data_IF_067700807825
#
_entry.id   IF_067700807825
#
_cell.length_a   1.000
_cell.length_b   1.000
_cell.length_c   1.000
_cell.angle_alpha   90.00
_cell.angle_beta   90.00
_cell.angle_gamma   90.00
#
_symmetry.space_group_name_H-M   'P 1'
#
loop_
_entity.id
_entity.type
_entity.pdbx_description
1 polymer ?
#
# COMPACT_ATOMS: atom_id res chain seq x y z
N UNK A 1 -3.35 -65.22 -0.72
CA UNK A 1 -3.03 -63.51 -0.29
C UNK A 1 -1.88 -63.33 -0.53
N UNK A 2 -3.02 -62.33 -1.47
CA UNK A 2 -2.41 -60.92 -2.53
C UNK A 2 -2.54 -59.83 -1.67
N UNK A 3 -1.10 -59.22 -1.17
CA UNK A 3 -0.89 -58.15 -0.80
C UNK A 3 -1.21 -56.73 -1.46
N UNK A 4 -1.91 -56.07 -1.37
CA UNK A 4 -2.40 -54.85 -2.33
C UNK A 4 -0.98 -53.89 -1.71
N UNK A 5 -0.65 -53.68 -2.24
CA UNK A 5 0.54 -52.28 -1.97
C UNK A 5 -0.31 -50.96 -2.74
N UNK A 6 -0.72 -50.17 -1.32
CA UNK A 6 -1.42 -48.45 -1.65
C UNK A 6 -0.11 -47.70 -1.97
N UNK A 7 -0.50 -46.92 -3.31
CA UNK A 7 0.72 -46.15 -3.45
C UNK A 7 -0.20 -44.63 -3.19
N UNK A 8 0.22 -44.05 -2.32
CA UNK A 8 0.27 -42.82 -1.77
C UNK A 8 0.39 -41.72 -2.87
N UNK A 9 -0.68 -41.32 -3.34
CA UNK A 9 -0.36 -40.05 -4.36
C UNK A 9 -0.10 -38.78 -3.45
N UNK A 10 0.58 -38.23 -3.37
CA UNK A 10 0.92 -36.69 -3.35
C UNK A 10 0.47 -35.78 -3.91
N UNK A 11 -0.84 -34.90 -3.72
CA UNK A 11 -1.48 -34.26 -5.09
C UNK A 11 -1.02 -32.64 -4.11
N UNK A 12 0.05 -32.05 -5.16
CA UNK A 12 0.57 -31.18 -4.54
C UNK A 12 -0.78 -29.91 -4.57
N UNK A 13 -1.17 -29.09 -3.61
CA UNK A 13 -2.24 -28.03 -4.07
C UNK A 13 -1.25 -26.73 -4.53
N UNK A 14 -1.78 -26.57 -6.21
CA UNK A 14 -1.39 -25.34 -6.67
C UNK A 14 -2.49 -24.39 -5.67
N UNK A 15 -2.35 -23.77 -5.49
CA UNK A 15 -2.80 -22.36 -4.99
C UNK A 15 -3.17 -21.61 -6.15
N UNK A 16 -4.98 -21.08 -6.16
CA UNK A 16 -4.73 -20.43 -7.64
C UNK A 16 -4.33 -19.24 -6.82
N UNK A 17 -4.41 -17.47 -7.15
CA UNK A 17 -4.52 -16.60 -6.68
C UNK A 17 -6.03 -16.23 -6.74
N UNK A 18 -6.41 -15.90 -5.56
CA UNK A 18 -7.61 -15.65 -4.92
C UNK A 18 -8.30 -14.38 -5.59
N UNK A 19 -8.83 -14.16 -6.94
CA UNK A 19 -9.58 -12.88 -7.12
C UNK A 19 -10.32 -12.43 -6.12
N UNK A 20 -9.61 -10.90 -6.10
CA UNK A 20 -10.15 -10.37 -4.72
C UNK A 20 -11.67 -10.19 -5.48
N UNK A 21 -12.60 -10.97 -5.08
CA UNK A 21 -14.06 -11.16 -5.24
C UNK A 21 -14.98 -10.40 -4.41
N UNK A 22 -15.84 -9.26 -4.93
CA UNK A 22 -16.97 -9.08 -4.93
C UNK A 22 -17.00 -8.03 -3.53
N UNK A 23 -16.08 -7.72 -2.53
CA UNK A 23 -16.48 -7.16 -1.77
C UNK A 23 -16.38 -5.34 -1.94
N UNK A 24 -17.65 -5.19 -1.69
CA UNK A 24 -18.14 -3.77 -2.11
C UNK A 24 -17.32 -2.90 -1.16
N UNK A 25 -16.31 -2.86 -0.27
CA UNK A 25 -15.26 -2.08 0.10
C UNK A 25 -14.39 -1.73 -0.49
N UNK A 26 -14.29 -2.29 -1.69
CA UNK A 26 -12.91 -1.93 -2.69
C UNK A 26 -13.52 -1.92 -4.54
N UNK A 27 -13.74 -0.74 -4.81
CA UNK A 27 -13.34 -0.26 -6.20
C UNK A 27 -12.41 -0.82 -6.93
N UNK A 28 -12.55 -1.47 -8.05
CA UNK A 28 -11.42 -2.04 -8.73
C UNK A 28 -10.33 -1.23 -9.04
N UNK A 29 -8.93 -1.78 -9.34
CA UNK A 29 -7.64 -1.39 -9.90
C UNK A 29 -7.89 -0.40 -10.81
N UNK A 30 -7.27 0.81 -11.03
CA UNK A 30 -7.36 2.05 -11.68
C UNK A 30 -8.67 2.79 -11.64
N UNK A 31 -9.68 2.75 -10.81
CA UNK A 31 -10.79 3.14 -10.75
C UNK A 31 -10.68 4.47 -10.10
N UNK A 32 -9.56 5.17 -10.46
CA UNK A 32 -9.72 6.57 -9.88
C UNK A 32 -10.36 7.83 -9.86
N UNK A 33 -10.59 8.86 -9.19
CA UNK A 33 -11.50 9.70 -8.87
C UNK A 33 -12.16 10.39 -10.30
N UNK A 34 -13.22 10.91 -10.84
CA UNK A 34 -13.69 11.16 -12.02
C UNK A 34 -12.76 12.70 -12.11
N UNK A 35 -12.06 12.42 -13.40
CA UNK A 35 -11.62 13.25 -14.08
C UNK A 35 -9.69 13.75 -13.06
N UNK A 36 -9.38 13.11 -12.41
CA UNK A 36 -8.21 13.22 -11.40
C UNK A 36 -6.91 12.20 -12.20
N UNK A 37 -7.38 11.51 -13.31
CA UNK A 37 -6.27 11.05 -14.59
C UNK A 37 -6.70 9.72 -15.11
N UNK A 38 -5.93 8.83 -15.64
CA UNK A 38 -6.04 7.38 -15.65
C UNK A 38 -4.97 6.21 -14.71
N UNK A 39 -6.25 5.03 -14.70
CA UNK A 39 -5.24 4.49 -13.58
C UNK A 39 -5.50 3.66 -14.08
N UNK A 40 -4.20 2.20 -13.79
CA UNK A 40 -3.82 1.37 -13.99
C UNK A 40 -4.44 -0.02 -13.90
N UNK A 41 -5.66 -0.46 -14.59
CA UNK A 41 -6.46 -1.52 -14.64
C UNK A 41 -6.38 -3.16 -14.72
N UNK A 42 -5.07 -3.61 -13.75
CA UNK A 42 -4.74 -4.66 -13.49
C UNK A 42 -4.78 -4.92 -11.86
N UNK A 43 -5.57 -6.27 -12.31
CA UNK A 43 -5.77 -6.90 -11.17
C UNK A 43 -4.78 -7.81 -10.67
N UNK A 44 -3.61 -7.49 -10.84
CA UNK A 44 -2.21 -8.86 -10.72
C UNK A 44 -2.28 -7.86 -9.03
N UNK A 45 -1.90 -8.94 -7.65
CA UNK A 45 -1.46 -8.78 -6.88
C UNK A 45 0.36 -9.00 -6.91
N UNK A 46 1.20 -7.97 -7.00
CA UNK A 46 2.81 -7.94 -7.24
C UNK A 46 3.35 -8.51 -6.43
N UNK A 47 2.34 -8.32 -4.95
CA UNK A 47 2.86 -8.39 -3.85
C UNK A 47 2.05 -9.45 -2.83
N UNK A 48 1.71 -10.90 -2.85
CA UNK A 48 0.74 -11.21 -2.06
C UNK A 48 1.32 -11.78 -0.83
N UNK A 49 2.50 -11.97 -0.52
CA UNK A 49 3.12 -12.00 0.56
C UNK A 49 3.12 -10.81 1.50
N UNK A 50 2.90 -9.23 0.66
CA UNK A 50 2.97 -8.37 1.97
C UNK A 50 1.92 -8.26 3.09
N UNK A 51 2.55 -7.21 4.27
CA UNK A 51 1.27 -7.05 5.19
C UNK A 51 1.05 -5.84 4.94
N UNK A 52 -0.14 -5.50 5.57
CA UNK A 52 -0.70 -4.16 5.09
C UNK A 52 0.19 -3.35 5.59
N UNK A 53 0.19 -2.18 5.57
CA UNK A 53 1.27 -0.99 5.97
C UNK A 53 1.21 -0.15 7.34
N UNK A 54 -0.15 -0.30 7.19
CA UNK A 54 -0.76 0.31 8.72
C UNK A 54 -1.31 -0.88 9.68
N UNK A 55 -0.87 -0.53 11.60
CA UNK A 55 -0.45 -2.00 12.06
C UNK A 55 -1.97 -2.33 12.51
N UNK A 56 -2.66 -2.04 12.76
CA UNK A 56 -3.95 -2.52 13.07
C UNK A 56 -5.21 -0.91 12.77
N UNK A 57 -6.86 -1.69 13.00
CA UNK A 57 -8.11 -0.45 12.40
C UNK A 57 -8.40 -0.53 11.39
N UNK A 58 -9.56 0.11 11.05
CA UNK A 58 -9.44 0.53 9.60
C UNK A 58 -8.82 1.37 9.12
N UNK A 59 -8.77 1.12 7.58
CA UNK A 59 -7.78 2.43 6.74
C UNK A 59 -8.79 2.32 5.41
N UNK A 60 -7.97 3.74 5.18
CA UNK A 60 -8.76 4.27 3.62
C UNK A 60 -8.37 4.79 2.46
N UNK A 61 -8.14 4.47 1.67
CA UNK A 61 -7.51 4.43 -0.10
C UNK A 61 -8.20 5.65 -0.33
N UNK A 62 -7.90 6.46 -0.59
CA UNK A 62 -8.94 7.68 -1.00
C UNK A 62 -7.88 8.72 -1.58
N UNK A 63 -8.24 9.31 -2.39
CA UNK A 63 -7.60 10.74 -2.77
C UNK A 63 -7.27 11.65 -1.62
N UNK A 64 -5.84 12.27 -1.72
CA UNK A 64 -5.79 13.36 -1.04
C UNK A 64 -5.75 15.05 -1.54
N UNK A 65 -5.53 14.78 -2.93
CA UNK A 65 -5.31 15.55 -3.66
C UNK A 65 -6.55 16.09 -3.94
N UNK A 66 -7.23 15.05 -4.91
CA UNK A 66 -8.99 15.37 -5.35
C UNK A 66 -10.41 14.90 -4.61
N UNK A 67 -9.35 14.61 -3.13
CA UNK A 67 -10.57 14.64 -1.99
C UNK A 67 -11.05 15.14 -1.67
N UNK A 68 -12.20 16.01 -0.50
CA UNK A 68 -12.28 16.84 0.18
C UNK A 68 -11.37 17.47 1.25
N UNK A 69 -11.33 18.85 0.84
CA UNK A 69 -10.01 19.27 1.02
C UNK A 69 -8.67 19.50 0.82
N UNK A 70 -8.79 18.61 -0.43
CA UNK A 70 -7.22 18.64 -1.17
C UNK A 70 -7.40 19.72 -1.86
N UNK A 71 -6.29 19.77 -2.49
CA UNK A 71 -5.50 21.12 -3.29
C UNK A 71 -6.71 21.00 -4.54
N UNK A 72 -6.98 20.11 -5.34
CA UNK A 72 -8.24 20.09 -6.38
C UNK A 72 -9.42 19.24 -6.37
N UNK A 73 -9.76 19.03 -4.51
CA UNK A 73 -10.57 18.33 -4.35
C UNK A 73 -11.87 19.47 -4.18
N UNK A 74 -13.09 19.27 -3.39
CA UNK A 74 -13.96 19.66 -3.14
C UNK A 74 -13.40 20.55 -1.91
N UNK A 75 -13.85 22.01 -1.46
CA UNK A 75 -13.36 23.02 -0.09
C UNK A 75 -13.82 21.61 1.05
N UNK A 76 -13.14 22.33 1.98
CA UNK A 76 -13.24 21.50 3.18
C UNK A 76 -12.10 21.05 4.20
N UNK A 77 -12.55 20.14 4.53
CA UNK A 77 -11.15 19.67 5.74
C UNK A 77 -10.60 18.62 4.92
N UNK A 78 -9.55 18.38 5.41
CA UNK A 78 -9.27 16.91 4.93
C UNK A 78 -9.31 15.60 5.82
N UNK A 79 -9.79 16.14 7.14
CA UNK A 79 -10.23 15.17 7.92
C UNK A 79 -11.87 14.87 7.80
N UNK A 80 -12.19 15.41 6.80
CA UNK A 80 -13.86 15.20 6.59
C UNK A 80 -14.10 13.60 6.68
N UNK A 81 -15.38 13.00 7.04
CA UNK A 81 -15.69 11.55 7.26
C UNK A 81 -15.78 11.87 5.86
N UNK A 82 -16.28 11.79 4.67
CA UNK A 82 -16.00 11.09 3.86
C UNK A 82 -14.96 10.43 3.15
N UNK A 83 -13.94 11.15 3.30
CA UNK A 83 -12.80 10.85 3.17
C UNK A 83 -12.76 9.67 4.15
N UNK A 84 -12.93 9.25 5.43
CA UNK A 84 -12.97 7.76 5.86
C UNK A 84 -13.97 6.86 5.66
N UNK A 85 -14.00 6.67 4.76
CA UNK A 85 -15.61 5.77 3.93
C UNK A 85 -14.83 4.57 3.17
N UNK A 86 -15.49 3.69 2.60
CA UNK A 86 -16.18 2.92 1.89
C UNK A 86 -16.79 3.10 0.50
N UNK A 87 -16.40 3.02 -0.54
CA UNK A 87 -15.15 1.79 -1.07
C UNK A 87 -14.13 2.22 -1.00
N UNK A 88 -13.05 2.06 -0.87
CA UNK A 88 -11.70 2.40 -1.67
C UNK A 88 -11.57 2.68 -2.83
N UNK A 89 -10.60 3.24 -2.84
CA UNK A 89 -10.26 3.94 -4.22
C UNK A 89 -8.98 3.70 -4.69
N UNK A 90 -8.31 3.41 -5.38
CA UNK A 90 -7.02 3.60 -6.38
C UNK A 90 -6.86 5.29 -6.46
N UNK A 91 -5.66 5.85 -6.27
CA UNK A 91 -5.02 6.88 -6.36
C UNK A 91 -3.82 7.11 -7.05
N UNK A 92 -3.26 5.72 -7.55
CA UNK A 92 -1.96 5.85 -8.12
C UNK A 92 -2.60 6.15 -9.55
N UNK A 93 -1.21 6.50 -9.98
CA UNK A 93 -1.71 7.90 -11.29
C UNK A 93 -2.41 8.59 -11.42
N UNK A 94 -2.94 9.49 -10.37
CA UNK A 94 -3.97 10.21 -10.45
C UNK A 94 -2.66 11.47 -10.64
N UNK A 95 -3.02 12.53 -11.46
CA UNK A 95 -2.47 13.36 -12.11
C UNK A 95 -1.35 14.30 -11.39
N UNK A 96 -0.70 14.05 -11.14
CA UNK A 96 1.16 15.07 -10.79
C UNK A 96 1.93 15.12 -11.78
N UNK A 97 3.19 16.21 -11.07
CA UNK A 97 4.04 16.29 -12.21
C UNK A 97 5.25 15.25 -12.65
N UNK A 98 4.78 14.13 -11.90
CA UNK A 98 5.78 13.07 -12.22
C UNK A 98 5.83 12.05 -13.69
N UNK A 99 6.50 11.65 -14.15
CA UNK A 99 6.28 11.28 -15.01
C UNK A 99 6.61 9.39 -15.18
N UNK A 100 5.89 8.65 -15.06
CA UNK A 100 5.95 7.55 -14.98
C UNK A 100 5.12 5.87 -15.89
N UNK A 101 6.10 5.57 -16.29
CA UNK A 101 5.62 4.22 -17.70
C UNK A 101 4.70 3.72 -17.03
N UNK A 102 3.96 3.64 -16.05
CA UNK A 102 2.28 3.09 -15.86
C UNK A 102 1.18 3.78 -16.38
N UNK A 103 1.44 5.18 -16.09
CA UNK A 103 0.55 5.98 -16.34
C UNK A 103 0.22 7.31 -17.18
N UNK A 104 -0.40 6.30 -18.09
CA UNK A 104 -0.51 7.18 -19.64
C UNK A 104 0.04 8.81 -19.37
N UNK A 105 -0.91 9.39 -18.42
CA UNK A 105 -0.91 11.03 -18.07
C UNK A 105 0.38 11.60 -17.56
N UNK A 106 0.90 10.42 -16.78
CA UNK A 106 2.17 11.13 -15.47
C UNK A 106 1.29 10.43 -14.29
N UNK A 107 1.92 10.72 -13.23
CA UNK A 107 0.84 10.60 -11.78
C UNK A 107 1.56 10.60 -10.47
N UNK A 108 0.50 10.28 -9.84
CA UNK A 108 1.11 9.89 -8.61
C UNK A 108 1.19 8.70 -8.25
N UNK A 109 2.43 8.53 -7.60
CA UNK A 109 3.76 7.49 -7.37
C UNK A 109 3.53 6.12 -6.63
N UNK A 110 2.44 6.23 -5.75
CA UNK A 110 2.10 5.20 -4.63
C UNK A 110 0.39 5.04 -4.57
N UNK A 111 -0.11 4.72 -3.40
CA UNK A 111 -1.20 4.57 -2.76
C UNK A 111 -1.26 5.49 -1.41
N UNK A 112 -2.05 6.54 -1.62
CA UNK A 112 -2.43 7.23 -0.09
C UNK A 112 -3.11 6.50 0.37
N UNK A 113 -3.23 6.19 1.92
CA UNK A 113 -4.15 5.91 2.80
C UNK A 113 -4.28 6.42 4.43
N UNK A 114 -5.23 6.97 4.44
CA UNK A 114 -5.94 7.57 5.71
C UNK A 114 -5.89 6.24 7.19
N UNK A 115 -5.14 6.27 7.87
CA UNK A 115 -5.29 5.56 9.22
C UNK A 115 -6.79 6.19 9.45
N UNK A 116 -7.25 4.76 10.57
CA UNK A 116 -8.86 5.18 11.22
C UNK A 116 -8.98 6.34 11.92
N UNK A 117 -8.16 7.16 11.89
CA UNK A 117 -8.59 8.38 12.42
C UNK A 117 -8.34 9.69 12.10
N UNK A 118 -8.29 11.08 12.13
CA UNK A 118 -7.34 12.08 11.21
C UNK A 118 -6.29 12.36 13.20
N UNK A 119 -5.74 11.63 13.36
CA UNK A 119 -4.58 12.26 14.61
C UNK A 119 -3.57 11.91 13.72
N UNK A 120 -2.68 13.09 13.39
CA UNK A 120 -1.32 12.69 13.49
C UNK A 120 -0.81 12.51 15.33
N UNK A 121 0.67 11.50 14.47
CA UNK A 121 1.47 10.86 15.17
C UNK A 121 0.69 10.11 16.09
N UNK A 122 -0.35 9.43 15.82
CA UNK A 122 -1.07 8.13 16.27
C UNK A 122 -0.37 6.60 16.06
N UNK A 123 -1.36 6.61 14.39
CA UNK A 123 -1.14 5.58 14.03
C UNK A 123 0.08 5.10 13.62
N UNK A 124 0.50 3.73 13.45
CA UNK A 124 1.69 3.19 13.74
C UNK A 124 1.88 2.80 12.09
N UNK A 125 2.72 3.16 10.61
CA UNK A 125 3.60 2.52 9.84
C UNK A 125 4.46 1.05 10.35
N UNK A 126 4.19 0.31 9.36
CA UNK A 126 4.97 -0.86 9.88
C UNK A 126 5.57 -1.84 8.43
N UNK A 127 6.37 -2.48 8.86
CA UNK A 127 7.03 -3.26 7.74
C UNK A 127 6.52 -4.36 6.72
N UNK A 128 6.14 -3.79 5.67
CA UNK A 128 5.74 -4.44 4.88
C UNK A 128 5.78 -5.84 4.59
N UNK A 129 7.04 -5.59 4.74
CA UNK A 129 7.90 -7.03 4.65
C UNK A 129 9.16 -7.24 5.52
N UNK A 130 9.31 -8.55 5.53
CA UNK A 130 11.21 -8.53 5.97
C UNK A 130 12.23 -7.83 4.79
N UNK A 131 13.08 -7.64 5.60
CA UNK A 131 14.09 -6.82 4.95
C UNK A 131 15.02 -6.18 5.83
N UNK A 132 15.65 -4.93 4.66
CA UNK A 132 16.56 -3.76 5.63
C UNK A 132 16.40 -2.11 5.27
N UNK A 133 16.39 -1.41 6.11
CA UNK A 133 15.78 0.39 5.88
C UNK A 133 17.14 0.67 5.01
N UNK A 134 16.87 0.58 4.12
CA UNK A 134 18.45 0.87 3.14
C UNK A 134 18.65 2.36 3.26
N UNK A 135 17.24 3.26 3.38
CA UNK A 135 17.38 4.50 3.49
C UNK A 135 16.61 5.54 4.56
N UNK A 136 16.51 6.31 5.40
CA UNK A 136 16.06 7.07 5.91
C UNK A 136 15.89 8.58 5.10
N UNK A 137 15.49 8.94 4.42
CA UNK A 137 15.67 10.45 3.76
C UNK A 137 14.38 11.21 4.35
N UNK A 138 14.53 12.49 3.95
CA UNK A 138 13.72 13.78 4.73
C UNK A 138 12.48 12.95 4.92
N UNK A 139 12.13 12.64 4.44
CA UNK A 139 10.28 12.21 4.14
C UNK A 139 9.98 10.76 4.09
N UNK A 140 11.10 10.35 3.83
CA UNK A 140 10.67 8.75 3.47
C UNK A 140 11.35 8.02 4.49
N UNK A 141 10.96 6.73 4.79
CA UNK A 141 11.74 5.43 5.32
C UNK A 141 11.62 4.30 4.07
N UNK A 142 13.27 3.71 3.33
CA UNK A 142 12.82 2.76 2.34
C UNK A 142 13.21 1.59 3.12
N UNK A 143 12.46 0.44 2.82
CA UNK A 143 12.84 -0.69 3.32
C UNK A 143 13.11 -1.57 2.11
N UNK A 144 14.22 -2.28 1.85
CA UNK A 144 14.21 -3.15 0.77
C UNK A 144 14.58 -4.92 0.97
N UNK A 145 13.83 -5.61 0.14
CA UNK A 145 13.33 -7.04 0.27
C UNK A 145 14.54 -7.48 0.12
N UNK A 146 15.34 -9.07 0.45
CA UNK A 146 15.55 -9.55 -0.62
C UNK A 146 15.48 -10.27 -1.65
N UNK A 147 14.44 -9.77 -2.39
CA UNK A 147 14.00 -9.90 -3.72
C UNK A 147 14.36 -8.63 -4.31
N UNK A 148 14.72 -7.39 -3.70
CA UNK A 148 15.45 -6.15 -4.19
C UNK A 148 13.75 -5.42 -4.29
N UNK A 149 12.73 -5.40 -4.02
CA UNK A 149 11.59 -4.52 -4.05
C UNK A 149 11.89 -3.53 -2.79
N UNK A 150 11.68 -2.16 -3.18
CA UNK A 150 11.83 -1.27 -2.20
C UNK A 150 10.28 -0.69 -1.66
N UNK A 151 9.87 -0.84 -0.81
CA UNK A 151 8.96 -0.06 -0.05
C UNK A 151 9.23 1.55 0.82
N UNK A 152 8.46 2.30 -0.02
CA UNK A 152 8.50 3.31 0.91
C UNK A 152 7.34 3.94 2.06
N UNK A 153 7.50 4.60 2.85
CA UNK A 153 6.68 4.59 3.66
C UNK A 153 7.18 6.47 4.11
N UNK A 154 5.90 7.07 3.32
CA UNK A 154 5.94 8.66 3.43
C UNK A 154 5.05 9.19 4.30
N UNK A 155 5.43 10.49 4.67
CA UNK A 155 4.53 11.30 5.42
C UNK A 155 4.41 10.73 7.28
N UNK A 156 5.97 9.95 7.46
CA UNK A 156 5.89 9.55 9.32
C UNK A 156 6.34 11.02 9.90
N UNK A 157 6.17 10.66 11.37
CA UNK A 157 7.06 11.50 11.85
C UNK A 157 8.45 11.20 12.08
N UNK A 158 9.36 11.77 10.93
CA UNK A 158 10.70 11.82 10.78
C UNK A 158 11.75 12.05 12.38
N UNK A 159 11.07 12.73 13.56
CA UNK A 159 11.91 13.26 14.53
C UNK A 159 11.64 11.69 15.30
N UNK A 160 10.90 10.45 15.46
CA UNK A 160 10.71 9.73 16.51
C UNK A 160 10.18 8.02 15.32
N UNK A 161 11.46 8.20 14.73
CA UNK A 161 11.25 6.60 13.80
C UNK A 161 11.78 5.75 15.06
N UNK A 162 10.94 4.32 15.02
CA UNK A 162 11.11 3.00 15.37
C UNK A 162 12.53 2.41 14.85
N UNK A 163 12.81 3.12 14.05
CA UNK A 163 13.97 2.45 13.24
C UNK A 163 15.22 3.35 12.74
N UNK A 164 16.13 2.47 12.40
CA UNK A 164 17.76 3.51 12.00
C UNK A 164 17.79 2.72 10.48
N UNK A 165 18.39 3.66 10.05
CA UNK A 165 19.26 3.32 8.46
C UNK A 165 19.98 1.99 8.58
N UNK A 166 19.86 0.89 8.28
CA UNK A 166 20.54 -0.22 7.78
C UNK A 166 19.94 -1.09 9.00
N UNK A 167 19.05 -1.25 9.40
CA UNK A 167 18.30 -1.87 10.52
C UNK A 167 17.37 -2.97 9.75
N UNK A 168 17.92 -4.25 9.92
CA UNK A 168 16.98 -5.51 9.37
C UNK A 168 15.77 -5.35 10.24
N UNK A 169 14.88 -5.48 9.41
CA UNK A 169 13.56 -5.36 10.24
C UNK A 169 12.21 -6.68 9.58
N UNK A 170 11.76 -7.46 10.95
CA UNK A 170 10.33 -8.61 10.08
C UNK A 170 9.63 -7.89 9.96
N UNK A 171 8.81 -8.25 8.96
CA UNK A 171 7.74 -8.29 8.27
C UNK A 171 6.46 -7.49 9.81
N UNK A 172 6.14 -6.59 10.14
CA UNK A 172 4.99 -6.07 10.96
C UNK A 172 5.68 -4.64 11.83
N UNK A 173 7.26 -5.46 11.70
CA UNK A 173 8.08 -4.21 12.73
C UNK A 173 7.39 -2.98 12.50
N UNK A 174 7.45 -2.11 13.91
CA UNK A 174 6.67 -1.02 14.16
C UNK A 174 7.96 0.28 13.01
N UNK A 175 7.72 1.17 12.21
CA UNK A 175 8.87 1.67 11.74
C UNK A 175 8.95 3.09 11.86
N UNK A 176 7.61 3.86 12.08
CA UNK A 176 7.41 5.68 12.45
C UNK A 176 5.50 5.62 12.46
N UNK A 177 5.35 6.42 13.22
CA UNK A 177 4.09 6.83 13.35
C UNK A 177 3.62 7.81 12.58
N UNK A 178 2.39 7.73 11.25
CA UNK A 178 1.66 8.30 10.57
C UNK A 178 1.34 10.11 10.61
N UNK A 179 1.80 11.17 10.05
CA UNK A 179 1.76 12.05 10.14
C UNK A 179 1.64 13.24 8.93
N UNK A 180 2.09 14.45 9.35
CA UNK A 180 2.16 15.59 8.36
C UNK A 180 2.44 16.56 8.47
N UNK A 181 3.88 16.32 9.72
CA UNK A 181 4.58 17.42 10.31
C UNK A 181 5.87 17.63 9.76
N UNK A 182 5.25 17.78 8.33
CA UNK A 182 6.83 18.25 7.90
C UNK A 182 6.69 19.92 6.65
N UNK A 183 5.16 19.80 6.51
CA UNK A 183 4.94 21.43 5.85
C UNK A 183 3.44 21.22 6.30
N UNK A 184 3.23 22.81 6.95
CA UNK A 184 1.47 22.70 7.49
C UNK A 184 1.16 23.41 6.44
N UNK A 185 -0.41 22.60 6.07
CA UNK A 185 -1.11 22.29 5.04
C UNK A 185 -1.19 21.12 4.05
N UNK A 186 -0.47 19.50 4.92
CA UNK A 186 -0.73 18.34 4.01
C UNK A 186 -2.24 17.55 5.05
N UNK A 187 -2.39 16.88 4.55
CA UNK A 187 -3.62 15.85 5.61
C UNK A 187 -2.96 14.84 6.03
N UNK A 188 -3.36 14.54 7.09
CA UNK A 188 -2.49 13.08 7.39
C UNK A 188 -3.15 11.92 6.72
N UNK A 189 -1.48 11.42 6.56
CA UNK A 189 -2.15 10.08 6.00
C UNK A 189 -0.59 9.58 5.82
N UNK A 190 -0.83 7.90 5.16
CA UNK A 190 0.38 7.11 4.95
C UNK A 190 0.50 7.52 3.77
N UNK A 191 1.72 7.31 2.79
CA UNK A 191 2.00 7.63 1.26
C UNK A 191 2.91 6.66 1.34
N UNK A 192 2.18 5.62 0.78
CA UNK A 192 3.12 4.03 0.21
C UNK A 192 3.54 4.31 -1.26
N UNK A 193 5.00 3.80 -1.31
CA UNK A 193 4.70 3.81 -2.69
C UNK A 193 5.85 2.41 -2.99
N UNK A 194 5.32 1.85 -4.19
CA UNK A 194 6.58 -0.10 -3.96
C UNK A 194 7.43 0.95 -5.12
N UNK A 195 8.85 0.90 -5.13
CA UNK A 195 9.53 0.41 -6.38
C UNK A 195 9.89 -1.09 -6.53
N UNK A 196 9.85 -1.55 -8.10
CA UNK A 196 10.65 -2.41 -8.58
C UNK A 196 11.32 -2.92 -9.80
N UNK A 197 11.84 -3.37 -9.69
CA UNK A 197 12.85 -3.69 -11.26
C UNK A 197 11.39 -3.89 -12.25
N UNK A 198 11.18 -3.92 -13.39
CA UNK A 198 10.63 -4.41 -14.23
C UNK A 198 10.87 -4.23 -15.24
N UNK A 199 10.62 -4.88 -16.52
CA UNK A 199 10.82 -4.82 -17.98
C UNK A 199 10.03 -3.72 -19.20
N UNK A 200 10.55 -3.44 -19.94
CA UNK A 200 9.47 -2.54 -20.56
C UNK A 200 9.74 -2.47 -22.20
N UNK A 201 9.66 -3.38 -22.89
CA UNK A 201 10.04 -3.93 -24.12
C UNK A 201 11.72 -4.27 -23.88
N UNK A 202 12.94 -4.22 -24.26
CA UNK A 202 14.41 -4.21 -23.89
C UNK A 202 14.89 -3.16 -23.14
N UNK A 203 14.25 -2.65 -22.39
CA UNK A 203 14.55 -1.61 -21.16
C UNK A 203 14.36 -2.35 -19.94
N UNK A 204 15.28 -2.53 -19.16
CA UNK A 204 15.23 -2.53 -17.89
C UNK A 204 15.38 -1.54 -16.70
N UNK A 205 13.56 -0.93 -15.85
CA UNK A 205 13.83 -0.08 -14.76
C UNK A 205 13.35 -0.55 -13.60
N UNK A 206 14.13 0.73 -12.89
CA UNK A 206 13.39 0.48 -11.41
C UNK A 206 12.34 2.39 -11.35
N UNK A 207 10.92 1.20 -10.79
CA UNK A 207 10.20 2.59 -11.07
C UNK A 207 9.29 2.04 -9.94
N UNK A 208 8.15 2.97 -10.32
CA UNK A 208 7.11 2.80 -9.43
C UNK A 208 6.12 1.96 -9.57
N UNK A 209 5.82 1.05 -9.46
CA UNK A 209 4.30 0.17 -9.37
C UNK A 209 3.44 0.43 -8.96
N UNK A 210 1.70 -0.58 -9.47
CA UNK A 210 1.06 0.02 -8.99
C UNK A 210 0.70 -0.83 -7.83
N UNK A 211 0.59 -0.43 -6.97
CA UNK A 211 0.47 -1.30 -5.04
C UNK A 211 -1.06 -1.57 -4.86
N UNK A 212 -2.39 -0.62 -5.65
CA UNK A 212 -3.60 -0.85 -4.98
C UNK A 212 -3.73 -2.43 -4.64
N UNK A 213 -3.82 -2.91 -5.60
CA UNK A 213 -4.22 -4.38 -5.81
C UNK A 213 -3.68 -5.26 -4.59
N UNK A 214 -2.03 -5.13 -4.44
CA UNK A 214 -1.33 -5.40 -3.24
C UNK A 214 -2.27 -5.24 -1.86
N UNK A 215 -2.30 -3.95 -1.87
CA UNK A 215 -3.01 -3.02 -0.82
C UNK A 215 -3.86 -4.22 -0.03
N UNK A 216 -5.14 -4.04 -1.31
CA UNK A 216 -6.54 -4.64 -0.99
C UNK A 216 -6.71 -5.60 -0.20
N UNK A 217 -5.56 -6.80 -0.97
CA UNK A 217 -5.51 -8.08 -0.42
C UNK A 217 -4.54 -8.48 0.83
N UNK A 218 -3.96 -7.70 1.09
CA UNK A 218 -2.90 -7.60 2.54
C UNK A 218 -4.04 -6.60 3.41
N UNK A 219 -4.86 -6.16 3.10
CA UNK A 219 -5.52 -5.20 4.12
C UNK A 219 -6.90 -6.37 4.69
N UNK A 220 -7.63 -7.25 3.27
CA UNK A 220 -8.43 -8.56 3.63
C UNK A 220 -7.89 -9.62 4.58
N UNK A 221 -6.41 -9.87 4.56
CA UNK A 221 -5.79 -10.59 5.22
C UNK A 221 -5.48 -10.40 6.20
N UNK A 222 -5.41 -9.16 6.48
CA UNK A 222 -4.48 -8.80 8.37
C UNK A 222 -5.97 -8.63 8.68
N UNK A 223 -7.18 -8.25 8.31
CA UNK A 223 -8.62 -7.99 9.07
C UNK A 223 -9.08 -9.52 9.30
N UNK A 224 -9.00 -10.91 8.50
CA UNK A 224 -9.06 -12.03 8.87
C UNK A 224 -8.11 -12.57 9.98
N UNK A 225 -7.08 -12.18 9.94
CA UNK A 225 -6.36 -12.66 10.93
C UNK A 225 -6.61 -11.82 12.41
N UNK A 226 -6.64 -10.72 12.36
CA UNK A 226 -7.16 -9.80 13.87
C UNK A 226 -8.77 -10.40 13.82
N UNK A 227 -9.22 -10.66 13.12
CA UNK A 227 -11.47 -11.20 13.51
C UNK A 227 -10.44 -12.54 14.42
N UNK A 228 -9.82 -13.48 14.14
CA UNK A 228 -9.67 -14.72 14.50
C UNK A 228 -8.48 -14.50 15.62
N UNK A 229 -7.93 -13.39 15.53
CA UNK A 229 -7.05 -13.71 17.03
C UNK A 229 -8.03 -12.80 18.69
N UNK A 230 -9.21 -12.65 17.93
CA UNK A 230 -10.52 -12.05 18.88
C UNK A 230 -11.58 -12.68 19.41
N UNK A 231 -11.80 -14.21 18.77
CA UNK A 231 -12.65 -15.13 18.63
C UNK A 231 -11.51 -16.33 20.08
#
# INVERSE_FOLDING_TARGET
MMKTLLLAGVLGALALPALAGNDDRFLPPGALLPGSGSGVASAAVLYPDMRFPIEKGAAYASSHFYGVGGQRGKAGDSCDDANYAYPWRDNFCELRKDNLPFCLSGGHQGQDLRPATCRANFHWAVAADDGVIVQIARFSVTLQTAAGTLYRYVHLNTSDLAVRELQPVARGARIGRISNNWIDKLPIHLHFDVKDTIKVGQQTLVTFVPPYASLVESYIQRNKIQGEQHE
#
